data_IF_849687417734
#
_entry.id   IF_849687417734
#
_cell.length_a   1.000
_cell.length_b   1.000
_cell.length_c   1.000
_cell.angle_alpha   90.00
_cell.angle_beta   90.00
_cell.angle_gamma   90.00
#
_symmetry.space_group_name_H-M   'P 1'
#
loop_
_entity.id
_entity.type
_entity.pdbx_description
1 polymer ?
#
# COMPACT_ATOMS: atom_id res chain seq x y z
N UNK A 1 -6.84 14.62 -4.38
CA UNK A 1 -8.06 14.39 -3.65
C UNK A 1 -8.60 15.58 -3.10
N UNK A 2 -7.91 17.06 -3.22
CA UNK A 2 -8.15 17.97 -2.25
C UNK A 2 -8.49 19.20 -3.23
N UNK A 3 -8.83 19.07 -4.57
CA UNK A 3 -9.32 19.92 -5.30
C UNK A 3 -10.55 19.80 -5.86
N UNK A 4 -11.19 18.80 -5.69
CA UNK A 4 -12.58 18.51 -6.35
C UNK A 4 -13.50 18.62 -5.08
N UNK A 5 -14.15 20.46 -5.15
CA UNK A 5 -14.79 21.04 -4.13
C UNK A 5 -16.14 20.71 -4.68
N UNK A 6 -17.00 20.52 -3.78
CA UNK A 6 -18.28 20.25 -3.69
C UNK A 6 -19.50 20.77 -3.99
N UNK A 7 -18.93 21.88 -5.06
CA UNK A 7 -19.65 23.02 -5.84
C UNK A 7 -20.06 22.71 -6.96
N UNK A 8 -20.55 21.72 -7.49
CA UNK A 8 -21.47 21.72 -8.98
C UNK A 8 -21.31 20.75 -9.78
N UNK A 9 -21.52 20.39 -10.24
CA UNK A 9 -23.29 20.22 -10.97
C UNK A 9 -22.73 19.19 -11.92
N UNK A 10 -21.31 19.67 -12.59
CA UNK A 10 -20.95 18.96 -13.55
C UNK A 10 -19.57 18.33 -13.69
N UNK A 11 -19.25 16.92 -13.79
CA UNK A 11 -17.41 16.89 -14.09
C UNK A 11 -17.89 15.98 -15.73
N UNK A 12 -16.94 16.84 -16.22
CA UNK A 12 -16.88 16.64 -17.59
C UNK A 12 -15.28 16.03 -17.58
N UNK A 13 -15.40 14.58 -18.44
CA UNK A 13 -14.24 13.52 -18.68
C UNK A 13 -14.09 13.26 -20.13
N UNK A 14 -12.81 13.47 -20.63
CA UNK A 14 -12.20 13.36 -22.20
C UNK A 14 -11.10 12.64 -21.82
N UNK A 15 -11.34 11.69 -22.53
CA UNK A 15 -9.96 10.62 -22.68
C UNK A 15 -9.53 10.79 -24.30
N UNK A 16 -8.39 11.29 -24.56
CA UNK A 16 -7.12 10.89 -25.64
C UNK A 16 -6.37 9.85 -25.46
N UNK A 17 -5.74 9.42 -26.62
CA UNK A 17 -4.33 8.17 -26.83
C UNK A 17 -3.19 8.83 -25.67
N UNK A 18 -3.41 9.96 -25.07
CA UNK A 18 -1.87 10.32 -24.28
C UNK A 18 -2.33 10.67 -22.96
N UNK A 19 -3.86 11.42 -23.01
CA UNK A 19 -4.49 12.29 -22.06
C UNK A 19 -5.95 11.95 -21.26
N UNK A 20 -5.91 12.34 -19.43
CA UNK A 20 -7.63 12.33 -19.46
C UNK A 20 -7.76 13.51 -18.54
N UNK A 21 -8.45 14.13 -19.03
CA UNK A 21 -8.93 15.64 -18.94
C UNK A 21 -10.12 15.63 -18.08
N UNK A 22 -10.11 16.19 -16.96
CA UNK A 22 -11.60 16.66 -16.07
C UNK A 22 -11.52 18.37 -16.26
N UNK A 23 -12.64 18.18 -16.61
CA UNK A 23 -13.12 19.74 -16.36
C UNK A 23 -14.51 19.94 -15.88
N UNK A 24 -14.47 20.88 -15.00
CA UNK A 24 -15.55 21.66 -14.06
C UNK A 24 -15.61 23.18 -14.51
N UNK A 25 -16.84 23.53 -14.11
CA UNK A 25 -17.24 24.89 -14.59
C UNK A 25 -15.83 26.07 -14.23
N UNK A 26 -15.06 25.71 -13.30
CA UNK A 26 -14.69 26.24 -12.13
C UNK A 26 -12.91 25.93 -12.58
N UNK A 27 -12.41 25.07 -13.38
CA UNK A 27 -11.17 24.01 -13.34
C UNK A 27 -11.08 23.32 -14.16
N UNK A 28 -9.98 23.56 -15.04
CA UNK A 28 -9.67 22.27 -16.28
C UNK A 28 -8.14 21.49 -15.44
N UNK A 29 -7.95 20.19 -15.31
CA UNK A 29 -6.99 19.30 -15.50
C UNK A 29 -6.83 18.64 -16.43
N UNK A 30 -5.40 17.73 -16.06
CA UNK A 30 -5.24 16.69 -17.07
C UNK A 30 -4.41 15.58 -16.20
N UNK A 31 -4.78 14.52 -16.63
CA UNK A 31 -3.36 13.29 -16.66
C UNK A 31 -2.74 13.12 -17.36
N UNK A 32 -1.81 12.70 -17.94
CA UNK A 32 -0.82 11.94 -18.87
C UNK A 32 -0.95 9.96 -18.60
N UNK A 33 -0.57 9.82 -19.69
CA UNK A 33 -1.10 8.39 -19.65
C UNK A 33 0.20 7.95 -19.44
N UNK A 34 0.17 6.66 -18.57
CA UNK A 34 1.60 6.48 -18.70
C UNK A 34 2.44 5.43 -20.29
N UNK A 35 2.68 5.69 -20.55
CA UNK A 35 3.32 4.75 -21.70
C UNK A 35 4.01 3.48 -21.35
N UNK A 36 2.99 2.41 -21.60
CA UNK A 36 3.28 0.93 -20.80
C UNK A 36 2.48 0.12 -20.92
N UNK A 37 2.12 -1.21 -20.96
CA UNK A 37 0.84 -1.67 -20.74
C UNK A 37 0.72 -1.79 -19.16
N UNK A 38 -0.43 -1.22 -18.73
CA UNK A 38 -1.06 -1.61 -17.22
C UNK A 38 -0.88 -2.71 -16.88
N UNK A 39 -0.53 -2.91 -15.93
CA UNK A 39 0.15 -4.56 -15.25
C UNK A 39 -1.10 -5.18 -15.36
N UNK A 40 -1.20 -6.39 -15.65
CA UNK A 40 -2.20 -7.41 -15.54
C UNK A 40 -2.69 -7.81 -14.21
N UNK A 41 -3.12 -7.02 -13.29
CA UNK A 41 -3.70 -7.33 -12.19
C UNK A 41 -4.81 -8.39 -11.54
N UNK A 42 -4.96 -9.00 -12.56
CA UNK A 42 -6.46 -10.01 -12.84
C UNK A 42 -5.48 -11.69 -12.66
N UNK A 43 -4.15 -11.47 -13.35
CA UNK A 43 -3.02 -12.51 -13.76
C UNK A 43 -2.34 -12.71 -12.36
N UNK A 44 -1.83 -11.56 -12.00
CA UNK A 44 -1.62 -11.24 -10.58
C UNK A 44 -2.13 -12.23 -9.35
N UNK A 45 -3.78 -12.26 -9.34
CA UNK A 45 -4.28 -12.39 -8.42
C UNK A 45 -5.26 -13.96 -8.58
N UNK A 46 -5.25 -14.42 -9.71
CA UNK A 46 -5.16 -15.29 -10.51
C UNK A 46 -3.84 -16.82 -10.03
N UNK A 47 -2.90 -15.95 -9.86
CA UNK A 47 -1.47 -17.00 -9.88
C UNK A 47 -0.88 -16.68 -8.47
N UNK A 48 -1.51 -15.87 -7.49
CA UNK A 48 -1.53 -15.23 -6.74
C UNK A 48 -1.10 -16.36 -5.27
N UNK A 49 0.21 -16.94 -4.90
CA UNK A 49 0.40 -18.35 -4.39
C UNK A 49 0.93 -18.13 -2.52
N UNK A 50 -0.36 -17.73 -1.87
CA UNK A 50 0.19 -17.87 -0.54
C UNK A 50 1.00 -18.68 0.42
N UNK A 51 2.07 -17.72 0.60
CA UNK A 51 3.43 -18.03 1.85
C UNK A 51 3.05 -18.01 3.03
N UNK A 52 2.81 -16.97 3.37
CA UNK A 52 2.29 -16.38 4.31
C UNK A 52 1.64 -15.72 4.30
N UNK A 53 0.90 -15.64 6.15
CA UNK A 53 -0.20 -14.65 6.45
C UNK A 53 0.18 -14.25 7.72
N UNK A 54 0.12 -13.03 7.93
CA UNK A 54 0.16 -12.24 9.33
C UNK A 54 -1.27 -11.06 9.59
N UNK A 55 -1.38 -11.11 10.84
CA UNK A 55 -2.53 -10.39 11.14
C UNK A 55 -2.63 -9.42 12.60
N UNK A 56 -2.63 -8.11 11.80
CA UNK A 56 -2.37 -7.14 13.05
C UNK A 56 -3.92 -6.21 13.51
N UNK A 57 -3.42 -5.16 14.56
CA UNK A 57 -4.22 -4.73 14.93
C UNK A 57 -3.96 -3.40 14.10
N UNK A 58 -4.99 -3.17 13.10
CA UNK A 58 -5.08 -1.71 12.22
C UNK A 58 -4.47 -0.19 12.95
N UNK A 59 -5.15 -0.21 13.97
CA UNK A 59 -4.09 1.21 14.56
C UNK A 59 -2.75 1.44 14.69
N UNK A 60 -2.25 0.19 15.39
CA UNK A 60 -1.09 -0.11 15.57
C UNK A 60 -0.21 0.11 14.12
N UNK A 61 -0.45 -0.61 13.03
CA UNK A 61 0.19 -0.60 11.91
C UNK A 61 0.52 0.71 11.45
N UNK A 62 -1.09 1.19 11.34
CA UNK A 62 -1.29 2.40 10.65
C UNK A 62 -0.15 3.65 11.56
N UNK A 63 0.38 3.51 12.81
CA UNK A 63 0.51 4.51 14.04
C UNK A 63 2.36 4.32 13.51
N UNK A 64 2.61 3.08 13.21
CA UNK A 64 4.00 2.67 12.95
C UNK A 64 4.30 2.60 11.88
N UNK A 65 3.79 2.75 10.73
CA UNK A 65 3.76 3.28 8.97
C UNK A 65 3.77 5.04 8.85
N UNK A 66 2.78 5.67 9.86
CA UNK A 66 3.16 7.01 10.19
C UNK A 66 4.36 7.13 10.78
N UNK A 67 4.84 6.93 11.72
CA UNK A 67 6.40 7.29 12.42
C UNK A 67 7.44 6.72 11.40
N UNK A 68 7.26 5.96 10.27
CA UNK A 68 8.25 5.59 9.72
C UNK A 68 8.64 6.22 8.38
N UNK A 69 7.25 6.82 7.77
CA UNK A 69 7.25 8.41 6.89
C UNK A 69 7.42 8.90 7.17
N UNK A 70 7.90 9.39 8.26
CA UNK A 70 8.66 11.21 8.88
C UNK A 70 9.81 10.85 8.61
N UNK A 71 10.37 9.81 8.76
CA UNK A 71 11.79 9.36 8.59
C UNK A 71 12.09 9.61 6.96
N UNK A 72 11.27 9.29 6.56
CA UNK A 72 12.04 8.69 5.02
C UNK A 72 11.59 9.50 4.22
N UNK A 73 12.68 9.76 3.48
CA UNK A 73 12.55 10.87 2.19
C UNK A 73 12.05 10.25 0.86
N UNK A 74 12.10 8.98 0.54
CA UNK A 74 12.32 8.35 -0.59
C UNK A 74 10.71 7.43 -0.60
N UNK A 75 10.19 7.73 0.70
CA UNK A 75 8.77 6.54 0.60
C UNK A 75 8.66 5.34 1.03
N UNK A 76 10.20 4.37 1.03
CA UNK A 76 10.33 3.48 1.29
C UNK A 76 10.49 2.85 2.79
N UNK A 77 9.61 1.62 3.12
CA UNK A 77 9.93 1.22 4.45
C UNK A 77 10.33 -0.32 4.05
N UNK A 78 11.16 -1.17 5.29
CA UNK A 78 11.34 -2.60 5.09
C UNK A 78 10.24 -2.76 5.85
N UNK A 79 9.16 -4.18 5.73
CA UNK A 79 8.48 -4.79 6.22
C UNK A 79 9.69 -6.14 6.83
N UNK A 80 9.51 -6.23 7.96
CA UNK A 80 10.18 -7.73 8.76
C UNK A 80 9.26 -8.22 9.65
N UNK A 81 8.42 -9.16 9.21
CA UNK A 81 6.86 -9.86 9.87
C UNK A 81 8.23 -11.29 9.81
N UNK A 82 8.24 -11.69 11.49
CA UNK A 82 8.97 -13.17 11.36
C UNK A 82 8.45 -13.62 12.67
N UNK A 83 8.50 -15.27 12.87
CA UNK A 83 8.22 -15.59 13.87
C UNK A 83 8.93 -15.33 15.06
N UNK A 84 9.78 -14.58 15.38
CA UNK A 84 10.85 -14.27 16.48
C UNK A 84 10.52 -12.47 16.62
N UNK A 85 9.45 -11.87 15.82
CA UNK A 85 9.28 -10.71 16.13
C UNK A 85 8.86 -9.98 14.57
N UNK A 86 7.89 -8.86 14.75
CA UNK A 86 7.55 -8.08 13.60
C UNK A 86 7.72 -6.88 13.85
N UNK A 87 8.15 -5.87 12.54
CA UNK A 87 8.59 -4.60 12.72
C UNK A 87 7.94 -4.02 11.30
N UNK A 88 8.43 -2.86 11.62
CA UNK A 88 8.87 -2.06 10.36
C UNK A 88 9.89 -0.99 10.29
N UNK A 89 10.99 -0.81 9.21
CA UNK A 89 12.00 -0.11 9.78
C UNK A 89 11.92 0.97 8.40
N UNK A 90 12.67 2.73 8.38
CA UNK A 90 12.79 3.13 7.74
C UNK A 90 14.18 3.76 7.89
N UNK A 91 15.14 3.82 6.91
CA UNK A 91 16.11 4.83 7.02
C UNK A 91 16.36 5.91 6.17
N UNK A 92 16.70 7.11 6.76
CA UNK A 92 17.01 8.36 5.90
C UNK A 92 18.52 8.34 5.30
N UNK A 93 18.96 8.13 4.44
CA UNK A 93 20.74 7.51 3.76
C UNK A 93 21.46 9.03 4.31
N UNK A 94 20.49 10.42 4.10
CA UNK A 94 21.03 11.53 3.77
C UNK A 94 21.01 12.35 4.98
N UNK A 95 20.28 12.15 5.68
CA UNK A 95 20.56 12.42 7.34
C UNK A 95 20.76 11.62 8.33
N UNK A 96 20.55 10.44 8.07
CA UNK A 96 20.95 9.08 9.06
C UNK A 96 20.05 8.57 9.88
N UNK A 97 18.94 9.58 9.92
CA UNK A 97 17.97 8.92 10.56
C UNK A 97 17.60 7.36 10.50
N UNK A 98 17.02 6.97 11.40
CA UNK A 98 16.58 5.82 11.84
C UNK A 98 15.47 5.64 12.58
N UNK A 99 13.85 4.81 11.59
CA UNK A 99 12.78 4.27 12.76
C UNK A 99 13.14 2.98 12.17
N UNK A 100 12.76 2.86 13.85
CA UNK A 100 11.93 0.97 14.29
C UNK A 100 10.88 1.15 15.05
N UNK A 101 9.73 0.73 13.96
CA UNK A 101 8.65 0.66 15.13
C UNK A 101 8.68 -1.21 15.53
N UNK A 102 8.06 -1.40 16.44
CA UNK A 102 8.22 -2.86 16.60
C UNK A 102 6.51 -3.12 16.50
N UNK A 103 6.11 -4.18 15.65
CA UNK A 103 4.63 -4.68 16.42
C UNK A 103 4.55 -5.93 16.63
N UNK A 104 3.40 -6.22 17.60
CA UNK A 104 3.07 -7.84 18.28
C UNK A 104 1.70 -8.05 16.88
N UNK A 105 2.56 -9.53 15.83
CA UNK A 105 1.36 -9.82 15.30
C UNK A 105 -0.16 -10.36 16.13
N UNK A 106 -0.90 -10.58 15.64
CA UNK A 106 -2.00 -11.27 16.43
C UNK A 106 -2.17 -12.67 16.05
N UNK A 107 -1.97 -12.40 15.21
CA UNK A 107 -1.79 -14.01 14.54
C UNK A 107 -0.68 -14.64 13.38
N UNK A 108 0.04 -15.26 12.71
CA UNK A 108 0.65 -15.56 11.83
C UNK A 108 0.76 -16.95 11.13
N UNK A 109 1.03 -17.26 10.29
CA UNK A 109 1.04 -18.94 9.72
C UNK A 109 2.20 -18.43 8.60
N UNK A 110 2.96 -19.74 8.09
CA UNK A 110 4.01 -19.46 7.09
C UNK A 110 5.54 -19.28 7.31
N UNK A 111 5.80 -18.50 6.53
CA UNK A 111 7.57 -18.19 5.85
C UNK A 111 7.55 -16.68 6.64
N UNK A 112 8.88 -15.74 6.86
CA UNK A 112 8.79 -14.78 7.30
C UNK A 112 8.87 -13.64 6.29
N UNK A 113 8.04 -12.69 6.05
CA UNK A 113 8.16 -11.81 5.30
C UNK A 113 8.96 -10.65 5.41
N UNK A 114 10.18 -10.54 4.70
CA UNK A 114 11.26 -9.80 5.07
C UNK A 114 11.34 -8.52 3.27
N UNK A 115 10.23 -7.52 3.24
CA UNK A 115 10.58 -7.06 1.96
C UNK A 115 10.25 -5.50 1.98
N UNK A 116 10.53 -4.46 0.92
CA UNK A 116 10.43 -3.24 1.05
C UNK A 116 9.24 -2.72 -0.07
N UNK A 117 8.66 -1.86 0.79
CA UNK A 117 7.30 -1.36 0.56
C UNK A 117 7.33 0.22 0.37
N UNK A 118 6.30 0.47 -0.66
CA UNK A 118 5.94 2.49 -0.75
C UNK A 118 5.41 2.36 0.47
N UNK A 119 6.12 3.63 1.39
CA UNK A 119 5.52 3.48 2.88
C UNK A 119 4.01 4.20 2.84
N UNK A 120 4.20 5.30 1.95
CA UNK A 120 3.05 5.72 2.09
C UNK A 120 1.75 5.54 1.15
N UNK A 121 1.97 4.66 0.43
CA UNK A 121 1.30 3.58 -0.52
C UNK A 121 0.65 2.69 0.09
N UNK A 122 1.38 1.91 1.00
CA UNK A 122 0.84 0.74 2.16
C UNK A 122 -0.03 1.52 3.24
N UNK A 123 0.55 2.41 3.74
CA UNK A 123 -0.49 3.81 4.49
C UNK A 123 -2.09 3.64 4.40
N UNK A 124 -1.85 4.22 2.79
CA UNK A 124 -3.14 4.77 2.38
C UNK A 124 -4.06 3.37 2.16
N UNK A 125 -3.63 2.12 1.58
CA UNK A 125 -4.19 1.12 1.76
C UNK A 125 -4.73 0.40 3.27
N UNK A 126 -3.45 0.24 3.95
CA UNK A 126 -4.18 0.12 5.43
C UNK A 126 -5.57 1.01 6.05
N UNK A 127 -5.05 1.97 5.89
CA UNK A 127 -6.45 3.43 5.88
C UNK A 127 -7.82 2.50 5.52
N UNK A 128 -7.78 2.18 3.92
CA UNK A 128 -9.05 2.20 3.88
C UNK A 128 -9.76 1.05 3.61
N UNK A 129 -8.45 -0.17 4.92
CA UNK A 129 -9.36 -1.24 5.07
C UNK A 129 -10.68 -1.10 6.41
N UNK A 130 -11.71 -1.35 6.19
CA UNK A 130 -12.86 -1.25 6.83
C UNK A 130 -12.99 -1.46 7.99
N UNK A 131 -12.16 -2.77 8.47
CA UNK A 131 -12.05 -3.42 9.76
C UNK A 131 -11.16 -2.87 10.79
N UNK A 132 -10.79 -3.07 12.01
CA UNK A 132 -9.72 -2.87 13.04
C UNK A 132 -8.57 -4.04 13.06
N UNK A 133 -8.70 -5.20 12.71
CA UNK A 133 -8.07 -5.92 12.38
C UNK A 133 -7.57 -6.24 10.35
N UNK A 134 -6.16 -6.26 10.20
CA UNK A 134 -5.64 -6.24 8.88
C UNK A 134 -4.90 -7.39 8.76
N UNK A 135 -5.04 -8.68 7.74
CA UNK A 135 -4.74 -9.54 7.50
C UNK A 135 -3.64 -9.48 5.91
N UNK A 136 -2.25 -9.51 6.35
CA UNK A 136 -1.88 -9.00 5.40
C UNK A 136 -1.11 -10.39 4.53
N UNK A 137 -1.37 -10.85 3.22
CA UNK A 137 -0.95 -12.41 2.72
C UNK A 137 0.29 -12.20 1.99
N UNK A 138 1.62 -12.98 1.83
CA UNK A 138 2.58 -12.54 0.88
C UNK A 138 2.79 -13.90 0.15
N UNK A 139 3.00 -13.38 -1.24
CA UNK A 139 3.66 -14.54 -2.14
C UNK A 139 4.79 -14.22 -2.32
N UNK A 140 6.19 -15.42 -1.89
CA UNK A 140 7.33 -15.32 -1.84
C UNK A 140 7.81 -14.86 -3.69
N UNK A 141 6.99 -15.73 -4.03
CA UNK A 141 7.46 -16.02 -5.50
C UNK A 141 7.49 -15.05 -6.53
N UNK A 142 5.96 -13.88 -6.20
CA UNK A 142 5.94 -13.31 -7.33
C UNK A 142 5.88 -11.65 -6.40
N UNK A 143 6.27 -11.60 -5.12
CA UNK A 143 6.91 -10.58 -4.43
C UNK A 143 5.45 -9.76 -4.26
N UNK A 144 4.09 -10.09 -4.22
CA UNK A 144 3.30 -9.64 -4.14
C UNK A 144 2.64 -9.59 -2.39
N UNK A 145 2.16 -8.47 -2.07
CA UNK A 145 1.03 -8.40 -0.89
C UNK A 145 -0.18 -8.13 -1.01
N UNK A 146 -1.66 -9.59 -0.46
CA UNK A 146 -2.76 -9.56 -0.35
C UNK A 146 -3.37 -8.81 0.45
N UNK A 147 -3.79 -7.29 0.64
CA UNK A 147 -4.28 -6.84 2.20
C UNK A 147 -5.29 -6.65 2.00
N UNK A 148 -6.29 -7.53 3.22
CA UNK A 148 -7.65 -6.99 3.41
C UNK A 148 -8.06 -6.84 5.08
N UNK A 149 -9.24 -6.67 5.11
CA UNK A 149 -9.84 -6.68 6.55
C UNK A 149 -10.11 -8.44 6.84
N UNK A 150 -9.93 -9.00 8.35
CA UNK A 150 -10.17 -10.14 8.80
C UNK A 150 -11.46 -10.42 8.81
N UNK A 151 -12.53 -9.00 8.75
CA UNK A 151 -14.24 -9.40 8.79
C UNK A 151 -14.26 -9.85 7.43
N UNK A 152 -13.66 -8.93 6.59
CA UNK A 152 -13.93 -8.98 4.88
C UNK A 152 -13.05 -9.33 3.75
N UNK A 153 -12.89 -10.51 3.32
CA UNK A 153 -11.71 -11.01 2.48
C UNK A 153 -12.09 -11.12 0.92
N UNK A 154 -13.35 -10.40 0.55
CA UNK A 154 -13.62 -10.52 -0.83
C UNK A 154 -13.33 -8.84 -1.09
N UNK A 155 -12.69 -8.05 -0.46
CA UNK A 155 -12.89 -6.58 -0.33
C UNK A 155 -10.73 -6.30 -0.03
N UNK A 156 -10.05 -6.71 -0.59
CA UNK A 156 -8.68 -6.85 -1.09
C UNK A 156 -7.98 -6.04 -1.59
N UNK A 157 -6.75 -5.56 -1.71
CA UNK A 157 -5.71 -4.72 -2.56
C UNK A 157 -4.18 -5.22 -2.32
N UNK A 158 -3.82 -5.37 -3.62
CA UNK A 158 -2.31 -6.17 -3.76
C UNK A 158 -1.58 -5.00 -4.25
N UNK A 159 -0.23 -5.05 -3.76
CA UNK A 159 0.87 -4.06 -3.53
C UNK A 159 2.18 -4.93 -3.65
N UNK A 160 2.99 -4.67 -4.78
CA UNK A 160 3.80 -5.20 -5.02
C UNK A 160 4.59 -5.17 -3.89
N UNK A 161 6.04 -5.43 -3.65
CA UNK A 161 7.31 -5.29 -2.85
C UNK A 161 7.98 -4.51 -3.91
N UNK A 162 8.98 -3.47 -3.61
CA UNK A 162 10.35 -2.99 -3.95
C UNK A 162 11.05 -3.72 -3.96
N UNK A 163 11.70 -4.10 -5.24
CA UNK A 163 13.03 -4.64 -5.36
C UNK A 163 14.33 -3.17 -5.16
N UNK A 164 14.73 -3.17 -4.07
CA UNK A 164 15.77 -2.10 -4.20
C UNK A 164 17.14 -2.95 -4.31
#
# INVERSE_FOLDING_TARGET
DKHINKSSDMLSIKVDDTKTYFSTPDMDMYETHFEGNYPNWRFVDEHFVKTSTYVFDKDLLVQALQNNLKVNEFDHCKLIFTDKGCGIMSENPSSGKLCKERLTSLSHHGDDIICNVLCGRYLGIIKSVSCNRVVIEHDHKSHFNKIYGEDNKNEYFLSSSVIV
#
